data_IF_715541048887
#
_entry.id   IF_715541048887
#
_cell.length_a   1.000
_cell.length_b   1.000
_cell.length_c   1.000
_cell.angle_alpha   90.00
_cell.angle_beta   90.00
_cell.angle_gamma   90.00
#
_symmetry.space_group_name_H-M   'P 1'
#
loop_
_entity.id
_entity.type
_entity.pdbx_description
1 polymer ?
#
# COMPACT_ATOMS: atom_id res chain seq x y z
N UNK A 1 -10.40 19.33 -1.30
CA UNK A 1 -11.16 20.03 -0.45
C UNK A 1 -12.72 19.33 -0.18
N UNK A 2 -13.29 19.82 -1.33
CA UNK A 2 -15.01 19.51 -0.90
C UNK A 2 -15.38 18.33 -0.55
N UNK A 3 -14.86 16.96 -0.97
CA UNK A 3 -14.57 15.58 -0.24
C UNK A 3 -14.36 15.20 1.51
N UNK A 4 -13.11 16.22 1.61
CA UNK A 4 -12.53 16.26 3.01
C UNK A 4 -13.73 16.64 3.68
N UNK A 5 -14.12 17.89 3.52
CA UNK A 5 -15.62 18.61 4.00
C UNK A 5 -16.83 17.98 4.46
N UNK A 6 -16.86 17.58 3.08
CA UNK A 6 -18.11 16.41 3.00
C UNK A 6 -17.64 15.08 4.30
N UNK A 7 -16.38 14.84 4.16
CA UNK A 7 -16.19 13.55 5.61
C UNK A 7 -16.56 14.10 6.87
N UNK A 8 -15.98 15.42 6.67
CA UNK A 8 -15.92 15.88 8.42
C UNK A 8 -17.24 16.47 8.75
N UNK A 9 -18.50 16.75 7.84
CA UNK A 9 -19.62 17.27 8.31
C UNK A 9 -20.04 15.52 8.50
N UNK A 10 -20.10 15.03 7.77
CA UNK A 10 -20.40 13.18 7.60
C UNK A 10 -20.17 12.74 9.08
N UNK A 11 -18.42 13.07 9.56
CA UNK A 11 -18.17 12.23 11.05
C UNK A 11 -18.90 13.58 11.89
N UNK A 12 -19.22 14.47 11.86
CA UNK A 12 -19.86 15.16 13.07
C UNK A 12 -21.09 15.21 13.39
N UNK A 13 -22.21 15.06 12.16
CA UNK A 13 -23.32 14.56 12.17
C UNK A 13 -24.11 13.22 12.38
N UNK A 14 -23.22 12.43 11.48
CA UNK A 14 -23.53 10.57 11.62
C UNK A 14 -22.75 10.31 12.04
N UNK A 15 -21.43 10.38 13.16
CA UNK A 15 -20.56 9.38 13.22
C UNK A 15 -20.50 8.46 12.73
N UNK A 16 -19.95 8.67 11.49
CA UNK A 16 -19.00 7.73 10.61
C UNK A 16 -17.55 7.38 11.02
N UNK A 17 -17.69 6.26 10.98
CA UNK A 17 -15.96 5.36 11.02
C UNK A 17 -14.87 5.04 9.49
N UNK A 18 -16.14 4.54 8.72
CA UNK A 18 -15.69 4.17 7.63
C UNK A 18 -15.71 5.58 6.38
N UNK A 19 -14.60 5.25 5.43
CA UNK A 19 -15.05 6.00 3.89
C UNK A 19 -14.49 5.20 2.97
N UNK A 20 -15.27 5.07 1.99
CA UNK A 20 -15.01 4.16 0.74
C UNK A 20 -14.81 4.60 -0.38
N UNK A 21 -13.49 5.23 -0.76
CA UNK A 21 -13.43 5.86 -1.86
C UNK A 21 -13.58 5.20 -3.42
N UNK A 22 -14.55 5.35 -3.86
CA UNK A 22 -15.09 4.98 -5.49
C UNK A 22 -14.56 5.53 -6.73
N UNK A 23 -13.47 4.72 -6.98
CA UNK A 23 -12.95 5.73 -8.62
C UNK A 23 -11.64 6.18 -8.57
N UNK A 24 -11.00 5.35 -9.91
CA UNK A 24 -9.33 5.34 -9.80
C UNK A 24 -9.60 6.66 -11.63
N UNK A 25 -8.68 6.99 -12.07
CA UNK A 25 -7.89 7.59 -13.46
C UNK A 25 -9.24 7.42 -14.78
N UNK A 26 -9.36 8.40 -15.34
CA UNK A 26 -10.12 7.68 -16.37
C UNK A 26 -9.50 8.53 -17.91
N UNK A 27 -8.56 8.54 -17.70
CA UNK A 27 -8.02 9.24 -18.83
C UNK A 27 -7.18 10.90 -18.51
N UNK A 28 -6.92 11.40 -19.40
CA UNK A 28 -6.25 12.81 -19.41
C UNK A 28 -4.93 12.82 -19.52
N UNK A 29 -4.74 13.43 -20.96
CA UNK A 29 -2.86 13.03 -21.34
C UNK A 29 -2.22 14.38 -20.67
N UNK A 30 -2.69 15.72 -21.02
CA UNK A 30 -2.22 17.00 -20.22
C UNK A 30 -2.37 16.99 -19.36
N UNK A 31 -3.83 16.93 -18.71
CA UNK A 31 -4.03 16.64 -17.06
C UNK A 31 -5.05 15.55 -16.76
N UNK A 32 -4.82 14.95 -15.60
CA UNK A 32 -5.23 13.89 -15.13
C UNK A 32 -7.13 13.65 -14.88
N UNK A 33 -7.46 12.66 -15.45
CA UNK A 33 -9.07 12.82 -15.04
C UNK A 33 -9.40 11.50 -14.22
N UNK A 34 -10.10 12.22 -12.91
CA UNK A 34 -10.21 11.35 -11.76
C UNK A 34 -12.09 11.26 -11.61
N UNK A 35 -12.52 9.76 -11.64
CA UNK A 35 -14.19 9.82 -10.94
C UNK A 35 -14.00 9.76 -9.81
N UNK A 36 -13.45 9.84 -8.74
CA UNK A 36 -13.20 9.98 -7.74
C UNK A 36 -11.76 10.83 -7.09
N UNK A 37 -11.85 12.31 -6.93
CA UNK A 37 -10.66 13.08 -6.76
C UNK A 37 -9.73 12.39 -5.56
N UNK A 38 -8.52 12.83 -5.64
CA UNK A 38 -6.76 12.24 -5.25
C UNK A 38 -6.31 13.75 -5.01
N UNK A 39 -5.86 13.22 -3.73
CA UNK A 39 -4.49 14.01 -3.32
C UNK A 39 -3.23 13.80 -3.64
N UNK A 40 -2.39 15.31 -3.97
CA UNK A 40 -1.03 14.83 -3.96
C UNK A 40 -0.56 15.25 -3.27
N UNK A 41 0.59 15.06 -2.34
CA UNK A 41 1.75 15.24 -1.21
C UNK A 41 3.17 15.91 -1.85
N UNK A 42 3.09 17.11 -1.31
CA UNK A 42 4.22 18.05 -1.79
C UNK A 42 5.47 17.98 -1.26
N UNK A 43 5.45 16.90 -0.45
CA UNK A 43 6.97 16.49 0.32
C UNK A 43 7.56 16.40 -0.64
N UNK A 44 8.89 17.09 -0.21
CA UNK A 44 10.29 16.76 -0.87
C UNK A 44 11.33 16.24 0.18
N UNK A 45 11.48 15.35 -0.14
CA UNK A 45 12.69 14.63 0.51
C UNK A 45 14.04 14.17 0.23
N UNK A 46 14.29 15.27 -0.91
CA UNK A 46 15.52 15.71 -1.64
C UNK A 46 15.94 14.62 -2.85
N UNK A 47 14.89 13.35 -3.03
CA UNK A 47 15.07 12.51 -4.12
C UNK A 47 14.32 12.78 -5.60
N UNK A 48 14.35 12.24 -6.74
CA UNK A 48 13.76 12.86 -7.58
C UNK A 48 12.29 12.82 -7.73
N UNK A 49 11.58 12.57 -6.87
CA UNK A 49 10.29 12.59 -6.59
C UNK A 49 9.86 13.71 -5.65
N UNK A 50 9.19 14.70 -6.44
CA UNK A 50 8.92 15.84 -6.23
C UNK A 50 7.25 16.02 -5.10
N UNK A 51 6.54 14.99 -5.84
CA UNK A 51 5.20 14.50 -5.67
C UNK A 51 4.55 13.08 -5.81
N UNK A 52 3.75 12.89 -4.47
CA UNK A 52 3.04 11.76 -4.26
C UNK A 52 1.76 11.39 -4.41
N UNK A 53 0.77 10.33 -4.58
CA UNK A 53 -0.34 10.19 -4.31
C UNK A 53 -0.61 10.44 -2.71
N UNK A 54 -1.47 10.62 -2.26
CA UNK A 54 -1.93 10.00 -0.60
C UNK A 54 -3.56 10.41 -0.52
N UNK A 55 -4.07 8.96 0.01
CA UNK A 55 -5.40 9.11 0.73
C UNK A 55 -5.81 9.24 2.17
N UNK A 56 -4.43 9.59 2.85
CA UNK A 56 -4.08 9.89 4.14
C UNK A 56 -4.83 11.30 4.58
N UNK A 57 -4.53 12.24 3.52
CA UNK A 57 -5.24 13.35 3.73
C UNK A 57 -6.86 13.39 3.32
N UNK A 58 -7.68 12.32 3.19
CA UNK A 58 -9.08 12.16 3.67
C UNK A 58 -9.38 11.77 4.62
N UNK A 59 -8.33 10.51 5.40
CA UNK A 59 -8.87 10.72 6.66
C UNK A 59 -8.28 11.28 7.85
N UNK A 60 -7.78 11.80 7.62
CA UNK A 60 -6.76 13.25 8.85
C UNK A 60 -7.62 14.21 8.07
N UNK A 61 -8.87 14.54 9.33
CA UNK A 61 -9.96 15.19 9.68
C UNK A 61 -9.70 16.73 10.34
N UNK A 62 -9.05 16.98 11.52
CA UNK A 62 -7.98 17.67 12.06
C UNK A 62 -6.91 17.18 12.79
N UNK A 63 -6.51 18.46 12.86
CA UNK A 63 -4.98 18.50 13.59
C UNK A 63 -5.27 18.77 15.22
N UNK A 64 -4.87 18.18 15.84
CA UNK A 64 -4.68 18.57 17.39
C UNK A 64 -3.51 18.99 17.95
N UNK A 65 -4.10 20.50 18.96
CA UNK A 65 -3.55 21.21 19.63
C UNK A 65 -3.71 21.79 20.87
N UNK A 66 -2.94 21.26 22.04
CA UNK A 66 -3.36 21.35 23.56
C UNK A 66 -4.29 21.17 23.81
N UNK A 67 -4.85 20.33 23.62
CA UNK A 67 -6.31 19.68 23.21
C UNK A 67 -7.68 20.12 22.31
N UNK A 68 -7.38 21.52 21.76
CA UNK A 68 -8.18 21.95 20.73
C UNK A 68 -8.16 20.54 19.27
N UNK A 69 -9.10 20.48 18.83
CA UNK A 69 -9.21 19.79 17.04
C UNK A 69 -9.30 21.12 16.40
N UNK A 70 -8.29 21.73 15.10
CA UNK A 70 -8.63 22.09 14.09
C UNK A 70 -8.70 21.61 12.89
N UNK A 71 -9.58 21.78 11.93
CA UNK A 71 -9.79 21.18 10.50
C UNK A 71 -8.55 21.58 10.22
N UNK A 72 -7.72 20.20 9.67
CA UNK A 72 -6.55 20.42 8.88
C UNK A 72 -6.93 20.09 7.36
N UNK A 73 -6.58 21.20 6.69
CA UNK A 73 -7.10 21.24 5.18
C UNK A 73 -5.14 20.72 4.25
N UNK A 74 -4.42 20.64 5.57
CA UNK A 74 -2.84 20.13 4.43
C UNK A 74 -2.26 21.28 3.93
N UNK A 75 -2.78 22.64 4.17
CA UNK A 75 -2.08 24.33 3.52
C UNK A 75 -2.47 24.94 4.67
N UNK A 76 -1.60 24.80 5.06
CA UNK A 76 -1.31 25.70 6.86
C UNK A 76 -0.77 27.13 6.55
N UNK A 77 -0.08 27.30 5.53
CA UNK A 77 0.41 28.66 5.05
C UNK A 77 -0.63 29.34 3.60
N UNK A 78 -1.44 28.07 3.62
CA UNK A 78 -2.56 28.91 2.41
C UNK A 78 -2.51 29.31 1.25
N UNK A 79 -1.34 28.77 0.69
CA UNK A 79 -0.21 28.64 -0.60
C UNK A 79 -0.97 27.68 -1.93
N UNK A 80 -1.94 27.57 -1.48
CA UNK A 80 -2.21 26.40 -2.30
C UNK A 80 -1.42 25.24 -2.87
N UNK A 81 -0.42 24.52 -2.11
CA UNK A 81 0.25 23.90 -2.25
C UNK A 81 0.12 22.61 -0.66
N UNK A 82 -0.62 21.66 -1.14
CA UNK A 82 -0.79 20.94 0.31
C UNK A 82 0.27 20.09 0.42
N UNK A 83 0.76 19.74 1.75
CA UNK A 83 1.44 19.17 2.30
C UNK A 83 3.22 19.26 1.97
N UNK A 84 3.18 20.43 2.05
CA UNK A 84 4.74 20.79 1.35
C UNK A 84 5.27 20.67 2.26
N UNK A 85 6.55 20.22 2.43
CA UNK A 85 7.76 20.17 3.11
C UNK A 85 9.22 20.41 2.50
N UNK A 86 9.65 21.83 2.28
CA UNK A 86 10.73 22.12 1.69
C UNK A 86 11.72 22.66 2.50
N UNK A 87 13.01 23.14 2.30
CA UNK A 87 13.85 23.34 3.38
C UNK A 87 13.49 24.72 4.19
N UNK A 88 13.02 25.57 3.30
CA UNK A 88 12.48 26.75 4.38
C UNK A 88 10.63 27.40 4.22
N UNK A 89 9.90 25.49 3.79
CA UNK A 89 8.20 26.00 3.43
C UNK A 89 7.83 24.87 3.99
N UNK A 90 7.17 24.52 5.02
CA UNK A 90 6.46 23.47 5.73
C UNK A 90 5.12 23.69 6.10
N UNK A 91 4.01 22.57 5.46
CA UNK A 91 3.16 22.54 6.13
C UNK A 91 3.40 22.23 7.30
N UNK A 92 1.87 22.36 8.30
CA UNK A 92 2.04 21.49 10.04
C UNK A 92 0.69 20.73 9.41
N UNK A 93 1.12 19.17 9.55
CA UNK A 93 0.12 18.48 9.43
C UNK A 93 0.19 17.52 11.06
N UNK A 94 -0.59 16.76 11.29
CA UNK A 94 -0.56 15.86 12.19
C UNK A 94 -1.07 14.49 11.55
N UNK A 95 -1.48 14.38 10.89
CA UNK A 95 -1.25 12.68 9.99
C UNK A 95 -2.32 11.55 10.69
N UNK A 96 -3.07 11.79 11.81
CA UNK A 96 -3.56 10.67 12.28
C UNK A 96 -4.81 10.37 11.65
N UNK A 97 -5.43 9.35 11.42
CA UNK A 97 -6.52 8.84 10.83
C UNK A 97 -7.77 9.45 11.95
N UNK A 98 -9.06 10.14 11.38
CA UNK A 98 -9.98 10.76 12.66
C UNK A 98 -11.21 9.36 11.83
N UNK A 99 -10.92 8.88 10.47
CA UNK A 99 -11.88 7.82 10.20
C UNK A 99 -10.83 7.25 9.18
N UNK A 100 -11.42 5.79 8.87
CA UNK A 100 -11.21 4.82 7.91
C UNK A 100 -11.04 5.04 6.69
N UNK A 101 -9.97 5.14 5.96
CA UNK A 101 -10.25 5.54 4.80
C UNK A 101 -9.81 4.55 3.68
N UNK A 102 -10.14 4.02 3.00
CA UNK A 102 -9.61 2.75 1.36
C UNK A 102 -10.54 3.12 -0.18
N UNK A 103 -9.88 2.79 -0.83
CA UNK A 103 -9.80 2.96 -2.23
C UNK A 103 -10.00 1.89 -2.46
N UNK A 104 -11.07 2.16 -3.22
CA UNK A 104 -11.43 1.14 -4.86
C UNK A 104 -11.41 2.07 -6.12
N UNK A 105 -10.10 1.54 -6.78
CA UNK A 105 -9.19 2.47 -7.57
C UNK A 105 -10.31 2.08 -9.09
N UNK A 106 -11.15 1.92 -9.16
CA UNK A 106 -12.19 1.50 -10.44
C UNK A 106 -12.02 2.44 -11.25
N UNK A 107 -11.89 1.97 -12.69
CA UNK A 107 -11.77 3.09 -13.71
C UNK A 107 -13.32 2.57 -14.56
N UNK A 108 -14.30 1.87 -14.07
CA UNK A 108 -15.10 1.93 -14.97
C UNK A 108 -15.75 0.74 -13.89
N UNK A 109 -17.54 0.82 -14.45
CA UNK A 109 -18.59 -0.06 -13.75
C UNK A 109 -18.57 -1.35 -13.60
N UNK A 110 -17.57 -1.81 -14.22
CA UNK A 110 -17.57 -3.54 -14.30
C UNK A 110 -16.14 -3.65 -13.63
N UNK A 111 -15.28 -2.41 -13.16
CA UNK A 111 -14.29 -3.16 -11.99
C UNK A 111 -15.03 -3.02 -10.68
N UNK A 112 -16.13 -1.58 -10.64
CA UNK A 112 -16.81 -1.82 -8.95
C UNK A 112 -17.79 -3.05 -8.94
N UNK A 113 -18.35 -3.28 -10.11
CA UNK A 113 -18.92 -4.93 -9.50
C UNK A 113 -17.96 -5.85 -9.36
N UNK A 114 -17.43 -6.06 -10.20
CA UNK A 114 -15.87 -7.24 -9.62
C UNK A 114 -15.93 -7.20 -8.45
N UNK A 115 -15.41 -5.79 -8.01
CA UNK A 115 -14.93 -5.64 -6.56
C UNK A 115 -16.14 -5.98 -5.50
N UNK A 116 -17.19 -5.38 -5.61
CA UNK A 116 -18.34 -6.03 -4.80
C UNK A 116 -18.67 -6.95 -4.95
N UNK A 117 -18.36 -7.69 -5.92
CA UNK A 117 -19.00 -9.69 -5.98
C UNK A 117 -17.22 -10.15 -5.09
N UNK A 118 -16.38 -9.42 -5.46
CA UNK A 118 -15.19 -10.02 -4.19
C UNK A 118 -15.28 -9.75 -2.67
N UNK A 119 -15.91 -8.24 -2.51
CA UNK A 119 -16.08 -8.37 -1.06
C UNK A 119 -17.43 -8.48 -0.25
N UNK A 120 -18.38 -9.04 -1.38
CA UNK A 120 -19.60 -9.93 -0.88
C UNK A 120 -19.10 -11.37 -0.49
N UNK A 121 -18.33 -12.17 -1.25
CA UNK A 121 -17.85 -13.33 -1.63
C UNK A 121 -16.73 -13.36 -0.32
N UNK A 122 -15.84 -12.98 -0.09
CA UNK A 122 -15.29 -12.79 0.78
C UNK A 122 -15.89 -12.84 2.61
N UNK A 123 -16.24 -11.98 2.45
CA UNK A 123 -17.33 -11.16 3.76
C UNK A 123 -18.17 -12.25 3.91
N UNK A 124 -18.91 -13.25 3.29
CA UNK A 124 -20.03 -14.05 3.35
C UNK A 124 -19.88 -15.50 3.44
N UNK A 125 -17.89 -15.97 2.62
CA UNK A 125 -17.66 -17.09 3.04
C UNK A 125 -16.13 -18.04 3.53
N UNK A 126 -15.77 -16.57 3.76
CA UNK A 126 -13.90 -16.84 3.96
C UNK A 126 -14.10 -17.34 5.54
N UNK A 127 -14.97 -17.20 6.80
CA UNK A 127 -14.75 -17.16 7.75
C UNK A 127 -14.85 -18.71 8.17
N UNK A 128 -13.78 -19.65 8.97
CA UNK A 128 -13.52 -20.84 9.16
C UNK A 128 -13.05 -21.56 8.04
N UNK A 129 -12.73 -21.23 6.71
CA UNK A 129 -11.86 -21.68 5.64
C UNK A 129 -10.90 -22.11 6.08
N UNK A 130 -10.14 -23.21 5.84
CA UNK A 130 -8.50 -23.46 6.15
C UNK A 130 -7.65 -22.40 5.15
N UNK A 131 -7.79 -22.29 4.06
CA UNK A 131 -6.98 -21.34 3.37
C UNK A 131 -7.01 -19.80 4.35
N UNK A 132 -7.65 -19.44 5.00
CA UNK A 132 -7.68 -18.11 5.80
C UNK A 132 -6.53 -18.64 6.58
N UNK A 133 -6.16 -19.87 7.41
CA UNK A 133 -4.95 -19.77 8.04
C UNK A 133 -3.68 -19.91 7.60
N UNK A 134 -3.71 -19.80 6.70
CA UNK A 134 -2.62 -19.37 5.90
C UNK A 134 -2.00 -18.03 5.91
N UNK A 135 -0.38 -17.98 5.79
CA UNK A 135 0.55 -16.72 5.55
C UNK A 135 1.22 -17.10 4.74
N UNK A 136 1.48 -16.06 3.39
CA UNK A 136 2.49 -16.37 2.63
C UNK A 136 3.47 -15.03 1.92
N UNK A 137 4.84 -15.36 2.70
CA UNK A 137 5.81 -14.74 2.47
C UNK A 137 7.08 -14.48 1.30
N UNK A 138 6.44 -13.70 0.37
CA UNK A 138 7.48 -13.42 -0.53
C UNK A 138 8.91 -12.54 -0.33
N UNK A 139 10.03 -13.10 -0.84
CA UNK A 139 11.09 -12.18 -0.37
C UNK A 139 12.13 -12.83 -0.68
N UNK A 140 13.50 -11.95 -0.89
CA UNK A 140 14.24 -12.40 -0.78
C UNK A 140 15.65 -11.30 -0.14
N UNK A 141 17.32 -11.30 -0.63
CA UNK A 141 17.83 -10.31 -0.42
C UNK A 141 17.59 -9.21 -1.04
N UNK A 142 17.15 -8.16 -0.09
CA UNK A 142 16.63 -6.98 -0.91
C UNK A 142 17.77 -5.84 -1.14
N UNK A 143 18.81 -5.77 -0.27
CA UNK A 143 19.58 -4.76 -0.53
C UNK A 143 21.36 -5.67 -0.59
N UNK A 144 21.78 -6.67 -1.54
CA UNK A 144 22.36 -7.37 -1.70
C UNK A 144 23.93 -7.08 -1.75
N UNK A 145 24.61 -6.93 -0.46
CA UNK A 145 26.13 -6.81 -0.46
C UNK A 145 26.88 -7.60 -0.34
N UNK A 146 28.91 -7.81 -0.59
CA UNK A 146 29.25 -8.92 -0.05
C UNK A 146 29.64 -8.80 1.31
N UNK A 147 29.46 -9.69 1.91
CA UNK A 147 29.49 -9.91 3.33
C UNK A 147 28.09 -9.62 4.26
N UNK A 148 27.22 -8.94 3.48
CA UNK A 148 26.46 -8.61 4.36
C UNK A 148 25.25 -10.17 4.55
N UNK A 149 25.02 -10.34 6.44
CA UNK A 149 24.30 -11.73 6.01
C UNK A 149 22.70 -11.57 6.45
N UNK A 150 22.51 -10.07 5.61
CA UNK A 150 20.68 -10.32 6.24
C UNK A 150 20.43 -9.80 5.22
N UNK A 151 18.99 -10.87 4.47
CA UNK A 151 18.21 -10.70 3.70
C UNK A 151 17.25 -10.01 4.24
N UNK A 152 17.02 -9.12 4.36
CA UNK A 152 16.13 -7.65 4.81
C UNK A 152 14.77 -8.15 4.21
N UNK A 153 14.28 -8.78 3.41
CA UNK A 153 13.22 -8.64 2.79
C UNK A 153 12.31 -10.02 3.49
N UNK A 154 13.44 -11.16 3.90
CA UNK A 154 13.07 -12.34 4.36
C UNK A 154 12.95 -12.49 5.89
N UNK A 155 13.34 -11.56 6.70
CA UNK A 155 13.70 -10.93 7.67
C UNK A 155 12.25 -10.65 7.87
N UNK A 156 11.68 -9.05 7.46
CA UNK A 156 10.38 -8.69 7.46
C UNK A 156 9.23 -9.58 7.68
N UNK A 157 9.31 -10.67 6.28
CA UNK A 157 8.11 -11.59 6.33
C UNK A 157 7.90 -12.43 7.57
N UNK A 158 9.09 -12.63 8.49
CA UNK A 158 9.09 -13.81 9.18
C UNK A 158 8.91 -12.85 10.38
N UNK A 159 9.19 -11.81 10.42
CA UNK A 159 8.79 -10.89 11.72
C UNK A 159 7.23 -10.51 11.37
N UNK A 160 6.63 -10.07 10.42
CA UNK A 160 5.50 -9.81 10.21
C UNK A 160 4.56 -11.71 10.54
N UNK A 161 5.12 -12.58 10.29
CA UNK A 161 4.70 -13.71 10.75
C UNK A 161 4.26 -14.48 12.01
N UNK A 162 5.78 -13.89 12.60
CA UNK A 162 5.60 -13.84 13.93
C UNK A 162 4.85 -13.21 15.69
N UNK A 163 3.48 -12.37 14.44
CA UNK A 163 2.35 -11.32 14.94
C UNK A 163 1.01 -12.79 14.59
N UNK A 164 0.96 -13.65 13.98
CA UNK A 164 -0.03 -14.53 13.43
C UNK A 164 -0.54 -15.74 14.41
N UNK A 165 -0.64 -15.42 15.61
CA UNK A 165 -0.89 -16.80 16.38
C UNK A 165 -2.47 -18.01 15.38
N UNK A 166 -1.22 -19.42 15.60
CA UNK A 166 -2.59 -19.77 15.09
C UNK A 166 -2.30 -19.85 13.28
N UNK A 167 -1.42 -19.22 12.56
CA UNK A 167 -1.62 -19.37 11.44
C UNK A 167 -0.56 -20.41 11.48
N UNK A 168 -0.17 -20.86 9.60
CA UNK A 168 0.59 -21.50 8.91
C UNK A 168 1.26 -20.22 7.61
N UNK A 169 2.57 -20.54 7.89
CA UNK A 169 3.71 -19.72 6.82
C UNK A 169 3.95 -20.79 5.94
N UNK A 170 3.74 -20.14 4.57
CA UNK A 170 4.90 -20.62 3.47
C UNK A 170 5.80 -19.41 3.16
N UNK A 171 6.89 -19.70 3.34
CA UNK A 171 8.02 -18.44 2.66
C UNK A 171 8.42 -18.95 1.35
N UNK A 172 8.18 -18.22 0.69
CA UNK A 172 8.64 -18.49 -0.50
C UNK A 172 9.57 -17.88 -1.14
N UNK A 173 10.97 -18.17 -0.66
CA UNK A 173 12.42 -17.03 -0.17
C UNK A 173 12.88 -17.53 -2.14
N UNK A 174 13.96 -16.60 -1.52
CA UNK A 174 14.96 -17.05 -2.62
C UNK A 174 16.32 -17.74 -1.92
N UNK A 175 16.21 -17.42 -1.02
CA UNK A 175 17.67 -18.04 0.38
C UNK A 175 17.40 -20.02 -0.20
N UNK A 176 15.77 -20.07 0.56
CA UNK A 176 15.95 -21.24 0.27
C UNK A 176 15.04 -21.72 -0.67
N UNK A 177 15.08 -21.24 -1.85
CA UNK A 177 15.26 -21.61 -3.33
C UNK A 177 13.71 -22.39 -3.54
N UNK A 178 12.77 -21.67 -2.55
CA UNK A 178 11.50 -21.37 -3.24
C UNK A 178 10.94 -20.41 -4.20
N UNK A 179 11.57 -19.48 -4.47
CA UNK A 179 11.38 -18.68 -5.11
C UNK A 179 12.39 -18.30 -6.12
N UNK A 180 12.35 -18.81 -6.73
CA UNK A 180 13.22 -18.48 -8.91
C UNK A 180 12.66 -18.04 -9.64
N UNK A 181 11.06 -18.20 -9.72
CA UNK A 181 10.71 -17.43 -11.18
C UNK A 181 9.33 -16.81 -10.73
N UNK A 182 8.15 -16.37 -11.55
CA UNK A 182 7.05 -15.51 -11.24
C UNK A 182 6.00 -16.75 -11.07
N UNK A 183 6.30 -17.76 -11.30
CA UNK A 183 5.14 -19.43 -11.33
C UNK A 183 5.04 -19.93 -9.84
N UNK A 184 6.23 -19.51 -9.15
CA UNK A 184 6.33 -19.61 -8.32
C UNK A 184 5.58 -19.25 -6.91
N UNK A 185 5.54 -17.43 -7.23
CA UNK A 185 4.46 -17.01 -6.64
C UNK A 185 3.08 -16.89 -7.35
N UNK A 186 2.67 -17.20 -8.29
CA UNK A 186 1.54 -17.76 -8.49
C UNK A 186 1.29 -18.70 -8.34
N UNK A 187 1.69 -19.91 -7.91
CA UNK A 187 0.97 -21.32 -7.43
C UNK A 187 1.03 -20.86 -5.87
N UNK A 188 2.06 -20.18 -4.77
CA UNK A 188 1.88 -19.76 -3.17
C UNK A 188 0.11 -19.07 -3.35
N UNK A 189 0.09 -17.85 -4.19
CA UNK A 189 -1.20 -17.37 -4.21
C UNK A 189 -2.40 -18.41 -4.39
N UNK A 190 -2.17 -19.14 -5.47
CA UNK A 190 -3.32 -20.07 -5.72
C UNK A 190 -3.68 -20.97 -5.14
N UNK A 191 -2.96 -21.26 -3.65
CA UNK A 191 -3.25 -22.24 -3.10
C UNK A 191 -3.89 -21.49 -1.69
N UNK A 192 -4.27 -20.00 -1.74
CA UNK A 192 -4.96 -19.76 -0.94
C UNK A 192 -4.34 -18.89 0.40
N UNK A 193 -4.40 -17.83 0.97
CA UNK A 193 -4.52 -17.51 2.03
C UNK A 193 -4.46 -16.34 2.95
N UNK A 194 -4.80 -15.88 4.17
CA UNK A 194 -5.18 -15.18 4.46
C UNK A 194 -3.99 -13.70 3.99
N UNK A 195 -3.13 -13.69 4.44
CA UNK A 195 -2.49 -12.91 4.07
C UNK A 195 -1.28 -13.28 3.15
N UNK A 196 -0.71 -12.46 2.59
CA UNK A 196 0.37 -12.15 1.78
C UNK A 196 1.31 -10.83 1.60
N UNK A 197 2.20 -11.62 1.52
CA UNK A 197 3.39 -10.38 2.27
C UNK A 197 4.60 -10.36 1.33
N UNK A 198 4.85 -9.33 0.48
CA UNK A 198 6.00 -9.25 -1.10
C UNK A 198 6.86 -7.80 0.18
N UNK A 199 8.15 -8.56 0.02
CA UNK A 199 8.60 -7.41 0.97
C UNK A 199 10.27 -7.80 -0.01
N UNK A 200 10.46 -6.55 -0.95
CA UNK A 200 11.60 -6.07 -1.45
C UNK A 200 11.78 -5.00 -2.51
N UNK A 201 11.77 -4.70 -3.91
CA UNK A 201 11.77 -3.68 -4.72
C UNK A 201 10.69 -3.58 -5.72
N UNK A 202 10.41 -2.53 -5.56
CA UNK A 202 8.75 -2.41 -6.63
C UNK A 202 9.01 -0.90 -7.39
N UNK A 203 8.10 -1.37 -8.37
CA UNK A 203 7.72 -0.13 -9.39
C UNK A 203 6.22 -0.14 -9.74
N UNK A 204 5.67 0.53 -10.52
CA UNK A 204 3.67 0.69 -10.88
C UNK A 204 3.42 -0.35 -11.63
N UNK A 205 4.51 -1.15 -12.19
CA UNK A 205 4.48 -1.92 -13.02
C UNK A 205 4.36 -3.93 -12.65
N UNK A 206 5.67 -3.93 -11.36
CA UNK A 206 6.18 -5.12 -10.95
C UNK A 206 6.57 -4.54 -9.35
N UNK A 207 7.00 -6.08 -9.41
CA UNK A 207 7.43 -6.08 -7.67
C UNK A 207 8.46 -7.49 -8.20
N UNK A 208 10.22 -7.32 -7.23
CA UNK A 208 10.81 -8.02 -7.80
C UNK A 208 12.06 -7.90 -6.15
N UNK A 209 12.61 -9.05 -6.05
CA UNK A 209 14.02 -8.95 -5.45
C UNK A 209 14.99 -9.97 -5.72
N UNK A 210 16.06 -9.76 -5.02
CA UNK A 210 17.53 -10.86 -5.22
C UNK A 210 17.30 -11.99 -4.72
N UNK A 211 18.16 -13.42 -5.37
CA UNK A 211 18.86 -14.13 -4.41
C UNK A 211 19.87 -13.62 -3.59
N UNK A 212 20.27 -14.50 -2.59
CA UNK A 212 21.19 -13.71 -1.78
C UNK A 212 22.50 -13.67 -2.35
N UNK A 213 23.52 -12.14 -1.77
CA UNK A 213 24.45 -11.63 -2.16
C UNK A 213 24.18 -11.95 -3.66
N UNK A 214 23.65 -11.70 -4.50
CA UNK A 214 23.64 -11.48 -6.14
C UNK A 214 22.37 -10.31 -6.62
N UNK A 215 22.91 -8.81 -6.35
CA UNK A 215 22.12 -7.89 -7.00
C UNK A 215 22.22 -7.97 -8.44
N UNK A 216 22.87 -8.75 -9.22
CA UNK A 216 22.01 -8.60 -10.72
C UNK A 216 21.20 -9.25 -11.19
N UNK A 217 20.83 -10.08 -10.52
CA UNK A 217 19.64 -10.94 -10.49
C UNK A 217 18.34 -10.88 -10.01
N UNK A 218 17.19 -10.06 -10.97
CA UNK A 218 15.71 -9.93 -10.34
C UNK A 218 14.95 -11.03 -10.26
N UNK A 219 14.48 -11.97 -9.34
CA UNK A 219 13.07 -12.75 -9.10
C UNK A 219 12.02 -11.74 -8.04
N UNK A 220 11.12 -11.96 -9.85
CA UNK A 220 9.77 -11.04 -9.24
C UNK A 220 8.62 -11.78 -9.96
N UNK A 221 7.45 -10.47 -9.83
CA UNK A 221 6.55 -10.95 -10.80
C UNK A 221 5.53 -9.28 -10.85
N UNK A 222 5.36 -9.67 -12.55
CA UNK A 222 4.59 -8.62 -13.25
C UNK A 222 2.97 -8.32 -13.42
N UNK A 223 2.50 -7.47 -13.75
CA UNK A 223 0.81 -7.23 -14.04
C UNK A 223 0.68 -8.01 -15.02
N UNK A 224 1.78 -8.00 -16.29
CA UNK A 224 1.24 -9.08 -17.47
C UNK A 224 1.29 -10.73 -16.87
N UNK A 225 1.44 -11.06 -16.19
CA UNK A 225 1.71 -12.46 -15.23
C UNK A 225 0.13 -12.47 -14.19
N UNK A 226 -0.31 -11.24 -13.99
CA UNK A 226 -1.50 -11.57 -12.75
C UNK A 226 -2.81 -12.47 -13.25
N UNK A 227 -2.75 -12.09 -15.05
CA UNK A 227 -3.66 -12.85 -15.53
C UNK A 227 -4.04 -14.42 -14.86
N UNK A 228 -2.80 -14.78 -14.80
CA UNK A 228 -2.55 -16.40 -14.76
C UNK A 228 -3.15 -16.89 -13.47
N UNK A 229 -3.17 -15.87 -12.13
CA UNK A 229 -3.64 -16.07 -10.72
C UNK A 229 -5.42 -16.66 -10.76
N UNK A 230 -5.28 -17.34 -10.31
CA UNK A 230 -6.67 -18.80 -10.05
C UNK A 230 -6.67 -18.93 -8.24
N UNK A 231 -6.82 -18.23 -7.55
CA UNK A 231 -7.25 -18.18 -5.93
C UNK A 231 -8.82 -17.42 -5.97
N UNK A 232 -9.48 -17.87 -6.74
CA UNK A 232 -10.90 -17.44 -6.94
C UNK A 232 -11.62 -17.76 -5.30
N UNK A 233 -11.75 -17.35 -5.00
CA UNK A 233 -12.45 -17.17 -3.28
C UNK A 233 -12.07 -17.53 -2.13
N UNK A 234 -10.59 -17.31 -2.83
CA UNK A 234 -9.72 -17.40 -1.89
C UNK A 234 -8.84 -16.19 -1.39
N UNK A 235 -9.31 -14.75 -1.40
CA UNK A 235 -8.36 -13.55 -1.27
C UNK A 235 -7.96 -13.12 -0.29
N UNK A 236 -6.52 -13.07 -0.05
CA UNK A 236 -5.39 -12.43 0.77
C UNK A 236 -5.67 -10.74 1.13
N UNK A 237 -5.27 -10.50 2.25
CA UNK A 237 -5.40 -9.04 2.59
C UNK A 237 -3.57 -9.23 2.01
N UNK A 238 -3.30 -8.64 0.99
CA UNK A 238 -1.76 -8.30 0.77
C UNK A 238 -1.12 -6.86 1.18
N UNK A 239 -0.25 -7.11 1.59
CA UNK A 239 0.98 -6.32 2.14
C UNK A 239 2.26 -6.09 1.11
N UNK A 240 2.57 -5.29 0.95
CA UNK A 240 3.59 -5.09 -0.02
C UNK A 240 5.33 -3.90 0.34
N UNK A 241 6.07 -4.48 1.00
CA UNK A 241 7.50 -3.55 0.82
C UNK A 241 7.77 -3.51 -0.63
N UNK A 242 8.09 -2.04 -1.61
CA UNK A 242 8.61 -1.83 -2.31
C UNK A 242 8.14 -0.44 -2.49
N UNK A 243 8.90 0.07 -3.30
CA UNK A 243 8.18 1.37 -4.39
C UNK A 243 7.20 1.41 -5.38
N UNK A 244 6.52 2.35 -5.16
CA UNK A 244 5.55 2.91 -6.50
C UNK A 244 4.25 1.53 -6.52
N UNK A 245 4.68 0.54 -5.59
CA UNK A 245 3.06 -0.92 -6.09
C UNK A 245 1.56 -0.07 -6.13
N UNK A 246 1.57 0.76 -5.62
CA UNK A 246 0.12 1.32 -5.19
C UNK A 246 -0.04 2.93 -6.13
N UNK A 247 0.92 3.35 -6.65
CA UNK A 247 1.05 4.36 -7.91
C UNK A 247 -0.58 4.28 -8.88
N UNK A 248 -0.92 4.69 -8.29
CA UNK A 248 -2.74 4.78 -8.74
C UNK A 248 -2.82 5.96 -9.78
N UNK A 249 -2.25 6.11 -10.18
CA UNK A 249 -2.06 7.81 -11.00
C UNK A 249 -1.65 6.75 -12.52
N UNK A 250 -0.96 6.22 -12.55
CA UNK A 250 -0.67 5.25 -13.81
C UNK A 250 -1.25 4.93 -14.89
N UNK A 251 -1.02 5.24 -16.16
CA UNK A 251 -1.91 4.81 -17.53
C UNK A 251 -1.36 4.92 -18.74
N UNK A 252 -1.46 3.45 -19.47
CA UNK A 252 -1.00 3.36 -20.69
C UNK A 252 -0.86 5.14 -21.89
N UNK A 253 -1.72 5.64 -21.47
CA UNK A 253 -2.45 6.89 -22.13
C UNK A 253 -0.90 7.84 -21.93
N UNK A 254 0.23 7.47 -20.52
CA UNK A 254 1.20 8.57 -20.88
C UNK A 254 2.52 8.09 -21.67
N UNK A 255 2.51 7.62 -22.39
CA UNK A 255 3.15 6.74 -23.45
C UNK A 255 3.40 7.80 -25.02
N UNK A 256 1.72 8.88 -24.92
CA UNK A 256 1.27 9.64 -25.50
C UNK A 256 2.39 11.28 -25.30
N UNK A 257 2.93 11.15 -24.17
CA UNK A 257 3.19 12.28 -23.89
C UNK A 257 5.37 12.08 -24.65
N UNK A 258 5.32 12.06 -25.79
CA UNK A 258 6.41 11.93 -26.67
C UNK A 258 7.47 12.48 -25.86
N UNK A 259 7.65 14.00 -25.49
CA UNK A 259 8.69 14.48 -24.53
C UNK A 259 9.34 13.53 -23.52
N UNK A 260 8.33 13.05 -22.67
CA UNK A 260 8.96 12.42 -21.48
C UNK A 260 9.58 10.98 -21.86
N UNK A 261 9.38 10.22 -22.82
CA UNK A 261 8.90 8.67 -23.14
C UNK A 261 9.92 7.95 -22.62
N UNK A 262 11.27 8.32 -22.12
CA UNK A 262 12.46 7.95 -21.78
C UNK A 262 11.88 7.67 -20.27
N UNK A 263 11.62 8.72 -19.38
CA UNK A 263 11.79 8.92 -18.14
C UNK A 263 10.25 8.07 -17.88
N UNK A 264 8.95 7.75 -18.82
CA UNK A 264 7.67 7.28 -18.18
C UNK A 264 8.35 5.80 -18.57
N UNK A 265 8.89 5.73 -19.43
CA UNK A 265 9.13 4.02 -19.82
C UNK A 265 9.87 3.38 -18.78
N UNK A 266 11.29 4.31 -18.38
CA UNK A 266 11.82 3.80 -16.84
C UNK A 266 11.43 3.66 -15.19
N UNK A 267 10.53 5.07 -14.95
CA UNK A 267 9.42 4.12 -13.69
C UNK A 267 8.56 3.91 -14.22
N UNK A 268 8.06 3.16 -15.45
CA UNK A 268 6.80 2.12 -15.53
C UNK A 268 5.74 2.45 -15.51
N UNK A 269 5.70 4.25 -15.46
CA UNK A 269 4.41 5.12 -15.26
C UNK A 269 3.60 5.11 -16.38
N UNK A 270 4.11 4.35 -17.21
CA UNK A 270 3.02 3.46 -18.65
C UNK A 270 2.48 2.55 -18.27
N UNK A 271 2.36 1.94 -17.24
CA UNK A 271 1.46 0.68 -16.90
C UNK A 271 -0.24 0.71 -16.77
N UNK A 272 -0.45 -0.01 -17.51
CA UNK A 272 -2.23 -0.16 -17.45
C UNK A 272 -2.37 0.75 -16.22
N UNK A 273 -2.50 0.55 -15.21
CA UNK A 273 -2.64 0.12 -13.57
C UNK A 273 -2.07 0.08 -12.60
N UNK A 274 -1.95 0.49 -11.16
CA UNK A 274 -0.99 -0.10 -10.54
C UNK A 274 -0.93 -1.13 -10.49
N UNK A 275 0.37 -2.01 -10.35
CA UNK A 275 0.82 -3.47 -9.63
C UNK A 275 -0.64 -3.53 -8.41
N UNK A 276 -0.79 -2.78 -7.48
CA UNK A 276 -1.36 -3.18 -6.20
C UNK A 276 -2.87 -3.18 -6.57
N UNK A 277 -3.22 -2.01 -7.55
CA UNK A 277 -4.32 -1.83 -7.89
C UNK A 277 -5.09 -3.61 -9.07
N UNK A 278 -4.19 -3.82 -10.00
CA UNK A 278 -4.55 -5.08 -10.92
C UNK A 278 -4.19 -6.09 -9.69
N UNK A 279 -3.88 -6.86 -8.45
CA UNK A 279 -3.69 -7.28 -7.35
C UNK A 279 -4.92 -7.40 -6.95
N UNK A 280 -5.09 -6.52 -6.83
CA UNK A 280 -6.88 -5.95 -6.03
C UNK A 280 -8.25 -6.58 -6.53
N UNK A 281 -8.16 -5.78 -7.79
CA UNK A 281 -9.14 -6.19 -8.90
C UNK A 281 -9.01 -7.36 -9.71
N UNK A 282 -8.19 -8.25 -9.49
CA UNK A 282 -7.67 -8.71 -10.25
C UNK A 282 -9.41 -10.00 -10.43
N UNK A 283 -9.82 -10.19 -11.49
CA UNK A 283 -11.00 -10.88 -11.75
C UNK A 283 -10.98 -12.65 -11.48
N UNK A 284 -11.79 -13.21 -10.72
CA UNK A 284 -11.55 -14.95 -10.29
C UNK A 284 -9.74 -15.04 -9.71
N UNK A 285 -9.37 -14.26 -9.06
CA UNK A 285 -8.24 -14.42 -8.13
C UNK A 285 -7.55 -13.10 -8.08
N UNK A 286 -6.33 -12.74 -7.01
CA UNK A 286 -5.80 -11.96 -6.76
C UNK A 286 -5.87 -11.52 -5.10
N UNK A 287 -5.95 -10.33 -4.89
CA UNK A 287 -6.12 -10.20 -3.26
C UNK A 287 -7.77 -9.61 -3.01
N UNK A 288 -8.32 -9.37 -1.53
CA UNK A 288 -9.04 -9.05 -1.80
C UNK A 288 -9.20 -7.07 -1.08
N UNK A 289 -7.94 -6.57 -1.13
CA UNK A 289 -7.16 -5.61 -0.30
C UNK A 289 -5.57 -5.48 -0.79
N UNK A 290 -4.63 -4.70 -1.22
CA UNK A 290 -3.64 -4.39 -0.94
C UNK A 290 -3.34 -3.13 -0.41
N UNK A 291 -2.01 -3.07 0.26
CA UNK A 291 -1.25 -2.01 1.34
C UNK A 291 -0.08 -1.81 0.47
N UNK A 292 0.20 -0.74 -0.05
CA UNK A 292 1.42 -0.69 -0.47
C UNK A 292 1.74 1.02 -0.39
N UNK A 293 2.99 1.60 -0.89
CA UNK A 293 3.72 2.70 -1.31
C UNK A 293 3.30 3.37 -2.98
N UNK A 294 2.53 4.59 -2.56
CA UNK A 294 2.58 5.08 -3.80
C UNK A 294 3.41 5.94 -4.29
N UNK A 295 4.46 6.23 -3.69
CA UNK A 295 5.73 6.70 -3.89
C UNK A 295 7.21 6.26 -3.55
N UNK A 296 8.08 6.67 -3.26
CA UNK A 296 9.37 5.98 -3.26
C UNK A 296 9.22 4.89 -1.76
N UNK A 297 9.43 3.65 -1.67
CA UNK A 297 9.25 3.11 -0.58
C UNK A 297 10.80 2.98 0.21
N UNK A 298 11.25 3.06 1.60
CA UNK A 298 12.43 3.74 2.27
C UNK A 298 12.61 2.72 3.24
N UNK A 299 13.66 2.50 3.22
CA UNK A 299 14.42 1.13 3.78
C UNK A 299 15.36 1.00 4.41
N UNK A 300 15.89 0.56 5.48
CA UNK A 300 17.15 0.20 6.03
C UNK A 300 17.86 -0.64 6.06
N UNK A 301 19.16 -1.26 5.33
CA UNK A 301 19.81 -2.20 5.21
C UNK A 301 20.29 -2.31 6.32
N UNK A 302 20.46 -4.03 6.54
CA UNK A 302 21.10 -5.08 7.17
C UNK A 302 20.34 -5.46 8.87
N UNK A 303 21.23 -5.27 10.11
CA UNK A 303 20.28 -5.78 11.25
C UNK A 303 19.32 -5.36 12.02
N UNK A 304 19.52 -3.99 12.02
CA UNK A 304 18.37 -2.57 12.30
C UNK A 304 17.04 -2.82 11.03
N UNK A 305 17.26 -3.62 9.84
CA UNK A 305 15.99 -3.05 8.92
C UNK A 305 14.64 -3.19 9.73
N UNK A 306 14.20 -4.00 10.45
CA UNK A 306 13.27 -4.41 11.09
C UNK A 306 13.01 -2.85 12.08
N UNK A 307 13.20 -2.09 12.39
CA UNK A 307 13.40 -1.21 13.34
C UNK A 307 13.11 0.29 12.90
N UNK A 308 12.87 0.12 11.40
CA UNK A 308 13.52 1.71 10.85
C UNK A 308 12.67 1.99 9.38
N UNK A 309 12.36 3.10 9.03
CA UNK A 309 11.45 3.18 7.53
C UNK A 309 9.92 2.28 7.24
N UNK A 310 10.13 1.67 5.79
CA UNK A 310 8.68 0.98 5.40
C UNK A 310 8.96 -0.34 5.91
N UNK A 311 10.49 -0.63 6.11
CA UNK A 311 10.03 -2.28 7.19
C UNK A 311 9.61 -2.47 8.35
N UNK A 312 9.89 -1.66 9.04
CA UNK A 312 9.26 -1.11 10.55
C UNK A 312 7.62 -0.50 9.78
N UNK A 313 7.37 -0.43 8.98
CA UNK A 313 5.70 0.08 8.58
C UNK A 313 4.88 -1.01 8.10
N UNK A 314 5.95 -2.20 7.19
CA UNK A 314 5.28 -3.65 6.80
C UNK A 314 4.72 -4.11 8.02
N UNK A 315 5.52 -4.20 9.24
CA UNK A 315 4.73 -4.81 10.42
C UNK A 315 3.60 -4.50 11.50
N UNK A 316 3.64 -3.02 11.02
CA UNK A 316 2.79 -2.52 12.05
C UNK A 316 0.88 -3.10 11.53
N UNK A 317 1.05 -3.12 10.50
CA UNK A 317 -0.64 -3.64 9.89
C UNK A 317 -0.54 -4.98 10.56
N UNK A 318 0.26 -6.21 11.10
CA UNK A 318 0.40 -7.56 11.59
C UNK A 318 0.12 -7.44 12.97
N UNK A 319 1.22 -6.26 13.82
CA UNK A 319 0.68 -5.88 15.25
C UNK A 319 -0.23 -5.61 15.42
N UNK A 320 -0.92 -4.80 14.95
CA UNK A 320 -2.40 -4.26 14.75
C UNK A 320 -3.58 -5.16 14.58
N UNK A 321 -3.39 -6.03 14.14
CA UNK A 321 -3.88 -7.14 13.53
C UNK A 321 -4.15 -7.77 14.94
N UNK A 322 -2.76 -8.72 15.51
CA UNK A 322 -2.18 -9.43 16.33
C UNK A 322 -3.29 -8.75 17.96
N UNK A 323 -3.63 -7.83 18.09
CA UNK A 323 -4.57 -7.08 19.03
C UNK A 323 -5.70 -7.23 19.28
N UNK A 324 -6.13 -7.50 18.12
CA UNK A 324 -7.59 -8.00 17.84
C UNK A 324 -8.23 -6.90 16.78
N UNK A 325 -7.60 -6.14 15.70
CA UNK A 325 -8.01 -4.89 15.13
C UNK A 325 -8.61 -6.07 13.94
N UNK A 326 -9.75 -6.20 13.75
CA UNK A 326 -10.01 -7.40 12.78
C UNK A 326 -10.93 -6.30 11.76
N UNK A 327 -11.42 -5.58 11.70
CA UNK A 327 -12.10 -4.40 10.64
C UNK A 327 -10.89 -3.73 9.01
N UNK A 328 -10.79 -3.92 8.41
CA UNK A 328 -9.33 -3.95 7.40
C UNK A 328 -8.44 -2.04 7.80
N UNK A 329 -9.98 -1.49 7.76
CA UNK A 329 -9.16 0.17 7.85
C UNK A 329 -9.04 0.80 9.08
N UNK A 330 -9.73 0.09 10.34
CA UNK A 330 -9.00 0.22 11.87
C UNK A 330 -7.41 -0.60 11.79
N UNK A 331 -7.15 -1.83 11.35
CA UNK A 331 -6.24 -2.48 11.42
C UNK A 331 -5.32 -1.38 10.41
N UNK A 332 -5.21 -1.08 9.60
CA UNK A 332 -4.48 -0.14 8.53
C UNK A 332 -4.42 1.32 9.28
N UNK A 333 -5.11 2.11 9.89
CA UNK A 333 -5.65 2.92 10.33
C UNK A 333 -4.33 3.37 12.07
N UNK A 334 -4.71 2.30 12.45
CA UNK A 334 -4.12 1.72 13.86
C UNK A 334 -2.64 1.46 13.56
N UNK A 335 -1.59 0.80 12.55
CA UNK A 335 -0.74 0.32 11.83
C UNK A 335 -0.18 1.70 11.53
N UNK A 336 -0.41 2.91 10.96
CA UNK A 336 -0.22 4.30 10.75
C UNK A 336 0.09 4.52 11.74
N UNK A 337 -0.60 4.79 12.94
CA UNK A 337 -0.59 5.61 14.39
C UNK A 337 0.51 4.72 14.92
N UNK A 338 1.07 4.05 15.23
CA UNK A 338 2.05 2.65 15.91
C UNK A 338 3.17 3.70 15.62
N UNK A 339 3.57 3.89 14.13
CA UNK A 339 4.83 4.20 13.25
C UNK A 339 4.87 5.51 13.77
N UNK A 340 3.95 6.17 13.91
CA UNK A 340 3.89 7.73 14.46
C UNK A 340 4.28 8.11 15.67
N UNK A 341 3.79 7.20 16.57
CA UNK A 341 4.47 7.29 17.53
C UNK A 341 5.58 6.70 18.28
N UNK A 342 6.16 6.16 17.15
CA UNK A 342 7.59 5.84 16.71
C UNK A 342 8.41 6.85 16.67
N UNK A 343 7.97 7.62 15.61
CA UNK A 343 8.54 8.46 14.41
C UNK A 343 7.24 9.56 13.95
N UNK A 344 7.48 10.61 15.13
CA UNK A 344 6.53 11.33 15.47
C UNK A 344 6.26 12.00 14.01
N UNK A 345 4.77 12.65 13.75
CA UNK A 345 4.94 13.81 12.25
C UNK A 345 5.69 14.57 12.53
N UNK A 346 6.04 15.21 11.05
CA UNK A 346 7.16 16.20 10.89
C UNK A 346 8.36 16.80 11.70
N UNK A 347 9.22 15.07 12.26
CA UNK A 347 10.45 15.41 12.96
C UNK A 347 11.60 14.62 11.71
N UNK A 348 11.13 14.35 11.20
CA UNK A 348 11.66 13.62 9.77
C UNK A 348 10.92 13.51 8.47
N UNK A 349 11.54 14.35 7.12
CA UNK A 349 10.66 14.57 6.20
C UNK A 349 10.20 12.85 5.55
N UNK A 350 11.63 11.81 5.30
CA UNK A 350 11.21 10.39 5.38
C UNK A 350 10.28 9.77 5.62
N UNK A 351 10.31 9.67 6.80
CA UNK A 351 9.20 9.10 7.49
C UNK A 351 7.86 9.54 7.78
N UNK A 352 7.94 10.91 7.73
CA UNK A 352 6.63 11.47 7.27
C UNK A 352 5.94 11.16 5.68
N UNK A 353 6.88 11.05 4.71
CA UNK A 353 6.39 10.09 3.40
C UNK A 353 6.27 8.96 3.68
N UNK A 354 6.77 8.27 4.32
CA UNK A 354 6.64 6.62 4.44
C UNK A 354 4.86 6.14 4.79
N UNK A 355 4.02 6.97 5.94
CA UNK A 355 3.27 7.39 6.33
C UNK A 355 2.06 7.83 5.33
N UNK A 356 2.15 8.97 4.66
CA UNK A 356 1.63 9.51 3.67
C UNK A 356 1.21 8.79 2.57
N UNK A 357 2.31 8.19 1.97
CA UNK A 357 1.83 6.90 1.22
C UNK A 357 1.62 5.79 1.02
N UNK A 358 1.69 5.18 2.27
CA UNK A 358 1.20 3.69 2.59
C UNK A 358 -0.40 3.62 2.19
N UNK A 359 -0.72 3.29 1.03
CA UNK A 359 -1.99 3.30 0.79
C UNK A 359 -3.05 2.33 0.95
N UNK A 360 -4.31 2.00 1.19
CA UNK A 360 -4.98 1.28 1.47
C UNK A 360 -6.10 1.17 -0.03
N UNK A 361 -6.08 0.30 -0.90
CA UNK A 361 -6.82 0.04 -2.06
C UNK A 361 -7.29 -1.82 -1.15
N UNK A 362 -8.55 -0.69 -1.10
CA UNK A 362 -9.76 -1.94 -0.36
C UNK A 362 -11.02 -1.28 -0.04
N UNK A 363 -11.65 -2.06 0.78
CA UNK A 363 -13.07 -1.89 1.53
C UNK A 363 -12.06 -1.46 3.16
N UNK A 364 -12.41 -0.02 3.53
CA UNK A 364 -11.92 0.19 4.63
C UNK A 364 -13.16 -0.81 5.98
N UNK A 365 -14.10 -0.60 5.75
CA UNK A 365 -15.07 -1.50 6.26
C UNK A 365 -14.84 -3.19 6.02
N UNK A 366 -14.43 -3.82 5.22
CA UNK A 366 -14.10 -5.49 5.20
C UNK A 366 -13.47 -5.75 6.46
N UNK A 367 -14.42 -7.11 7.29
CA UNK A 367 -14.39 -8.18 8.16
C UNK A 367 -13.26 -8.79 7.38
N UNK A 368 -11.49 -8.93 8.55
CA UNK A 368 -10.65 -10.04 7.71
C UNK A 368 -10.94 -11.34 8.42
N UNK A 369 -11.20 -11.86 7.26
CA UNK A 369 -11.61 -13.33 8.03
C UNK A 369 -13.31 -13.67 7.34
N UNK A 370 -13.96 -12.83 7.42
CA UNK A 370 -15.45 -12.83 7.01
C UNK A 370 -15.94 -12.66 8.27
N UNK A 371 -17.47 -12.94 7.98
CA UNK A 371 -18.54 -12.37 9.38
C UNK A 371 -19.28 -14.08 10.02
#
# INVERSE_FOLDING_TARGET
EKVKYFIKDALENWGIKYVMLVGGRHGGVGAEKWWCPVRYSNLDDGSDEAQFLTDLYFSDIYRYENGNATFDDWDSNGNGIFAEWKMMKKDNLDMYPDVYVGRLACRNSYEVKKMVEKIITYETTAKGQDWFNRFVGIAGDTYPDDGDPYYEGELATEAAFNYLDGFQADYVWASNGKLSNEGDIISAIDQGCAFLHFSGHGNPMSWATHPPHNGSVWIGIDVTKFPKLSNDGMYPVCIVGGCHNSQFNVSVLNLLKFKNLKTIYYHSTWSPESWGWWMTRKIGGGSIATIANTGYGYGEPGADCLEFRGRYMELQFFKSYSEGKDMLGETHASGLAYYMDKFPPMDDNVDCKIVQQWELLGDPSLKIGGY
#
